data_IF_515447705743
#
_entry.id   IF_515447705743
#
_cell.length_a   1.000
_cell.length_b   1.000
_cell.length_c   1.000
_cell.angle_alpha   90.00
_cell.angle_beta   90.00
_cell.angle_gamma   90.00
#
_symmetry.space_group_name_H-M   'P 1'
#
loop_
_entity.id
_entity.type
_entity.pdbx_description
1 polymer ?
#
# COMPACT_ATOMS: atom_id res chain seq x y z
N UNK A 1 39.35 15.68 26.38
CA UNK A 1 39.93 14.95 25.13
C UNK A 1 38.15 14.10 25.52
N UNK A 2 37.65 14.29 23.74
CA UNK A 2 36.56 13.76 23.20
C UNK A 2 37.02 12.31 22.23
N UNK A 3 37.26 11.13 22.78
CA UNK A 3 37.51 9.80 22.13
C UNK A 3 36.95 10.36 20.69
N UNK A 4 37.68 10.06 19.30
CA UNK A 4 36.74 9.97 18.14
C UNK A 4 35.48 8.86 18.19
N UNK A 5 34.66 9.00 18.08
CA UNK A 5 33.43 7.78 17.78
C UNK A 5 33.72 6.93 16.79
N UNK A 6 34.79 5.64 17.02
CA UNK A 6 34.54 5.13 16.40
C UNK A 6 33.42 3.82 15.92
N UNK A 7 32.94 4.00 15.05
CA UNK A 7 31.58 3.03 14.86
C UNK A 7 32.56 2.23 14.08
N UNK A 8 31.89 0.73 14.95
CA UNK A 8 32.15 -0.65 14.42
C UNK A 8 30.92 -0.73 12.96
N UNK A 9 31.62 -1.32 12.11
CA UNK A 9 30.91 -1.65 11.24
C UNK A 9 29.42 -1.82 10.94
N UNK A 10 29.34 -3.16 12.08
CA UNK A 10 27.86 -3.65 12.03
C UNK A 10 27.01 -2.50 13.21
N UNK A 11 27.58 -1.71 13.79
CA UNK A 11 27.12 -0.51 14.64
C UNK A 11 26.96 0.54 13.57
N UNK A 12 27.49 0.95 12.32
CA UNK A 12 26.98 1.78 11.54
C UNK A 12 25.65 1.06 10.48
N UNK A 13 25.75 -0.36 10.15
CA UNK A 13 24.85 -0.82 9.19
C UNK A 13 23.29 -1.05 10.57
N UNK A 14 23.77 -0.74 11.33
CA UNK A 14 22.06 -1.18 12.59
C UNK A 14 21.71 0.42 12.38
N UNK A 15 22.19 1.13 12.79
CA UNK A 15 21.82 2.96 12.43
C UNK A 15 21.66 3.50 11.45
N UNK A 16 21.99 3.27 10.19
CA UNK A 16 21.19 3.11 8.84
C UNK A 16 20.21 2.34 8.82
N UNK A 17 20.01 1.35 8.91
CA UNK A 17 18.90 0.85 9.02
C UNK A 17 17.47 1.19 10.22
N UNK A 18 17.68 1.53 11.33
CA UNK A 18 16.83 2.67 12.08
C UNK A 18 16.59 3.78 11.03
N UNK A 19 17.42 4.32 10.67
CA UNK A 19 17.38 5.24 10.37
C UNK A 19 16.10 5.41 8.68
N UNK A 20 16.57 4.47 8.07
CA UNK A 20 15.50 4.07 7.38
C UNK A 20 14.38 3.50 7.56
N UNK A 21 14.09 2.69 8.45
CA UNK A 21 12.89 2.21 9.06
C UNK A 21 12.31 3.27 9.59
N UNK A 22 12.90 4.60 10.24
CA UNK A 22 12.27 5.55 10.75
C UNK A 22 11.50 6.39 9.12
N UNK A 23 11.78 6.62 7.99
CA UNK A 23 11.58 7.29 7.02
C UNK A 23 10.81 6.26 6.43
N UNK A 24 10.87 4.94 6.58
CA UNK A 24 9.13 3.62 6.51
C UNK A 24 8.33 3.87 7.00
N UNK A 25 8.71 4.28 8.52
CA UNK A 25 7.43 4.34 9.30
C UNK A 25 6.17 5.65 8.77
N UNK A 26 7.36 6.68 8.83
CA UNK A 26 6.71 8.23 8.23
C UNK A 26 5.81 8.20 7.23
N UNK A 27 6.79 8.03 5.81
CA UNK A 27 5.79 7.37 4.48
C UNK A 27 4.56 6.66 4.63
N UNK A 28 5.01 5.43 5.76
CA UNK A 28 3.98 4.49 5.72
C UNK A 28 2.86 5.04 6.45
N UNK A 29 2.82 5.99 7.48
CA UNK A 29 1.62 6.88 8.16
C UNK A 29 0.99 7.07 7.29
N UNK A 30 1.00 7.71 5.78
CA UNK A 30 0.00 7.86 4.64
C UNK A 30 -1.24 6.99 4.20
N UNK A 31 -0.44 5.56 4.10
CA UNK A 31 -1.54 4.73 3.44
C UNK A 31 -2.32 4.55 4.58
N UNK A 32 -1.48 4.18 6.28
CA UNK A 32 -2.19 3.91 7.21
C UNK A 32 -3.61 4.82 7.40
N UNK A 33 -3.31 6.41 7.56
CA UNK A 33 -4.13 7.36 7.53
C UNK A 33 -5.46 7.27 6.69
N UNK A 34 -5.11 6.75 5.58
CA UNK A 34 -5.67 6.72 3.98
C UNK A 34 -6.60 5.12 4.64
N UNK A 35 -6.21 4.42 4.70
CA UNK A 35 -6.64 2.84 5.40
C UNK A 35 -7.70 3.24 6.19
N UNK A 36 -7.74 4.19 7.04
CA UNK A 36 -8.25 4.20 8.69
C UNK A 36 -9.70 5.15 7.85
N UNK A 37 -9.61 6.35 7.28
CA UNK A 37 -10.34 7.14 6.37
C UNK A 37 -11.44 6.32 5.32
N UNK A 38 -10.83 5.52 4.72
CA UNK A 38 -11.47 4.28 4.32
C UNK A 38 -12.37 3.20 4.64
N UNK A 39 -12.08 3.12 5.98
CA UNK A 39 -12.24 1.63 6.66
C UNK A 39 -11.46 0.41 6.12
N UNK A 40 -10.15 1.00 5.28
CA UNK A 40 -9.49 -0.22 5.08
C UNK A 40 -8.50 -0.22 5.89
N UNK A 41 -8.34 -0.35 7.24
CA UNK A 41 -7.18 -0.56 8.01
C UNK A 41 -6.49 -1.39 7.51
N UNK A 42 -6.89 -2.64 7.40
CA UNK A 42 -6.21 -4.09 7.16
C UNK A 42 -5.02 -3.58 6.08
N UNK A 43 -5.22 -2.85 4.72
CA UNK A 43 -5.00 -2.82 3.93
C UNK A 43 -3.36 -1.73 4.41
N UNK A 44 -4.36 -0.35 5.14
CA UNK A 44 -3.02 0.25 5.71
C UNK A 44 -2.51 -0.32 6.53
N UNK A 45 -2.45 -1.00 7.07
CA UNK A 45 -1.86 -1.71 8.55
C UNK A 45 -0.56 -2.82 7.40
N UNK A 46 -1.04 -3.22 6.15
CA UNK A 46 0.22 -3.68 5.66
C UNK A 46 1.10 -2.94 5.02
N UNK A 47 0.37 -1.61 4.51
CA UNK A 47 1.04 -0.78 4.08
C UNK A 47 2.50 -0.33 4.92
N UNK A 48 2.13 0.13 6.01
CA UNK A 48 3.18 0.73 7.13
C UNK A 48 4.10 -0.29 7.22
N UNK A 49 3.67 -1.77 7.50
CA UNK A 49 4.50 -2.49 8.30
C UNK A 49 5.54 -2.92 6.96
N UNK A 50 5.19 -3.12 5.48
CA UNK A 50 5.91 -2.89 4.41
C UNK A 50 6.59 -1.80 4.07
N UNK A 51 6.66 -0.65 4.18
CA UNK A 51 7.39 0.68 4.09
C UNK A 51 8.41 0.72 5.40
N UNK A 52 8.01 0.41 6.52
CA UNK A 52 9.03 0.26 7.49
C UNK A 52 10.09 -0.75 7.32
N UNK A 53 9.75 -2.32 7.31
CA UNK A 53 10.34 -2.98 7.42
C UNK A 53 11.43 -3.24 6.19
N UNK A 54 11.04 -2.76 4.85
CA UNK A 54 11.59 -2.70 3.87
C UNK A 54 12.28 -1.65 3.83
N UNK A 55 11.72 -0.21 4.34
CA UNK A 55 12.96 0.75 4.17
C UNK A 55 14.17 0.67 6.00
N UNK A 56 13.71 -0.26 6.49
CA UNK A 56 14.82 -1.07 7.13
C UNK A 56 16.02 -1.83 6.59
N UNK A 57 15.65 -2.48 5.60
CA UNK A 57 16.35 -3.52 4.77
C UNK A 57 16.69 -3.00 3.62
N UNK A 58 16.36 -2.56 2.83
CA UNK A 58 16.40 -2.05 1.59
C UNK A 58 16.86 -0.56 1.25
N UNK A 59 15.93 0.33 1.95
CA UNK A 59 15.66 1.30 2.43
C UNK A 59 15.13 2.25 1.33
N UNK A 60 15.21 3.37 1.38
CA UNK A 60 13.85 4.36 0.74
C UNK A 60 13.55 3.82 -0.81
N UNK A 61 14.32 2.72 -1.16
CA UNK A 61 14.21 2.06 -2.42
C UNK A 61 12.57 1.07 -2.35
N UNK A 62 12.45 0.66 -1.39
CA UNK A 62 11.64 -0.03 -1.03
C UNK A 62 10.50 1.17 -0.26
N UNK A 63 10.71 1.68 0.43
CA UNK A 63 9.78 2.68 1.08
C UNK A 63 9.02 3.74 0.65
N UNK A 64 9.17 4.22 -0.60
CA UNK A 64 8.54 5.41 -1.62
C UNK A 64 7.50 4.18 -2.33
N UNK A 65 7.99 3.49 -3.46
CA UNK A 65 7.19 2.80 -4.14
C UNK A 65 6.27 1.91 -3.27
N UNK A 66 6.65 1.25 -2.30
CA UNK A 66 5.23 0.68 -0.58
C UNK A 66 4.48 1.85 -0.69
N UNK A 67 4.83 2.60 -0.28
CA UNK A 67 3.57 4.04 0.31
C UNK A 67 3.09 3.86 -1.12
N UNK A 68 3.64 4.49 -2.42
CA UNK A 68 2.82 4.44 -3.30
C UNK A 68 2.17 4.13 -3.54
N UNK A 69 2.00 2.41 -3.71
CA UNK A 69 0.98 1.50 -4.16
C UNK A 69 0.25 1.01 -3.26
N UNK A 70 0.35 0.84 -2.20
CA UNK A 70 -0.89 0.33 -0.90
C UNK A 70 -1.62 2.00 -0.85
N UNK A 71 -0.89 3.41 -1.15
CA UNK A 71 -2.12 4.39 -0.86
C UNK A 71 -2.96 4.40 -2.16
N UNK A 72 -2.28 4.06 -3.39
CA UNK A 72 -3.45 3.82 -4.58
C UNK A 72 -4.17 2.62 -4.47
N UNK A 73 -3.64 1.65 -3.86
CA UNK A 73 -4.72 0.44 -3.82
C UNK A 73 -5.91 0.72 -2.99
N UNK A 74 -5.72 1.78 -1.78
CA UNK A 74 -6.44 2.06 -0.38
C UNK A 74 -7.43 3.02 -1.48
N UNK A 75 -7.55 3.90 -2.20
CA UNK A 75 -7.71 5.27 -3.00
C UNK A 75 -8.27 3.86 -4.19
N UNK A 76 -8.27 3.04 -4.82
CA UNK A 76 -8.91 2.29 -5.76
C UNK A 76 -9.87 1.37 -4.91
N UNK A 77 -9.65 0.94 -4.13
CA UNK A 77 -10.70 -0.19 -3.91
C UNK A 77 -11.81 -0.01 -3.02
N UNK A 78 -11.72 2.05 -2.76
CA UNK A 78 -12.48 2.97 -2.05
C UNK A 78 -13.61 3.01 -2.76
N UNK A 79 -12.95 3.57 -4.38
CA UNK A 79 -14.17 3.73 -5.44
C UNK A 79 -14.84 2.48 -5.69
N UNK A 80 -15.84 2.32 -5.71
CA UNK A 80 -16.52 1.09 -6.55
C UNK A 80 -17.26 1.21 -7.63
N UNK A 81 -16.64 1.98 -8.61
CA UNK A 81 -16.95 2.64 -10.24
C UNK A 81 -16.24 2.65 -11.14
N UNK A 82 -15.52 1.76 -11.54
CA UNK A 82 -14.84 1.16 -13.09
C UNK A 82 -14.76 0.08 -13.52
N UNK A 83 -15.52 -0.67 -13.37
CA UNK A 83 -15.60 -2.09 -14.09
C UNK A 83 -16.96 -2.88 -14.09
N UNK A 84 -17.40 -3.31 -14.84
CA UNK A 84 -17.30 -3.08 -16.39
C UNK A 84 -19.07 -2.94 -16.54
N UNK A 85 -19.94 -2.28 -17.30
CA UNK A 85 -20.79 -2.08 -17.87
C UNK A 85 -20.52 -2.65 -19.55
N UNK A 86 -20.63 -4.03 -19.66
CA UNK A 86 -20.57 -4.43 -20.57
C UNK A 86 -21.96 -4.89 -21.21
N UNK A 87 -23.01 -3.84 -21.68
CA UNK A 87 -24.00 -4.10 -22.54
C UNK A 87 -24.49 -5.30 -22.00
N UNK A 88 -25.96 -5.21 -21.83
CA UNK A 88 -27.02 -6.52 -22.50
C UNK A 88 -27.20 -5.76 -23.58
N UNK A 89 -26.88 -6.68 -24.35
CA UNK A 89 -27.51 -7.06 -26.17
C UNK A 89 -29.01 -7.89 -25.62
N UNK A 90 -30.08 -7.34 -25.36
CA UNK A 90 -31.34 -7.69 -26.06
C UNK A 90 -31.57 -8.16 -27.09
N UNK A 91 -31.85 -9.48 -27.15
CA UNK A 91 -32.08 -9.54 -28.44
C UNK A 91 -33.65 -9.37 -28.13
N UNK A 92 -34.52 -8.78 -28.55
CA UNK A 92 -36.24 -9.19 -28.59
C UNK A 92 -36.80 -9.51 -30.20
N UNK A 93 -36.74 -10.75 -30.20
CA UNK A 93 -38.04 -12.09 -30.72
C UNK A 93 -38.68 -13.05 -29.69
N UNK A 94 -39.45 -12.52 -29.08
CA UNK A 94 -40.93 -12.70 -29.68
C UNK A 94 -41.16 -14.43 -30.05
N UNK A 95 -41.48 -15.30 -29.27
CA UNK A 95 -42.96 -15.42 -29.80
C UNK A 95 -43.50 -16.73 -28.09
N UNK A 96 -44.24 -15.99 -27.82
CA UNK A 96 -45.02 -16.44 -26.78
C UNK A 96 -45.55 -18.03 -27.07
N UNK A 97 -45.24 -18.89 -25.37
CA UNK A 97 -45.77 -19.78 -24.99
C UNK A 97 -47.47 -20.32 -25.57
N UNK A 98 -47.42 -21.79 -25.88
CA UNK A 98 -48.92 -22.71 -25.49
C UNK A 98 -49.79 -22.62 -25.70
N UNK A 99 -50.61 -23.28 -26.32
CA UNK A 99 -51.37 -24.20 -26.10
C UNK A 99 -52.25 -25.03 -26.65
N UNK A 100 -52.36 -26.55 -26.66
CA UNK A 100 -52.81 -27.59 -27.25
C UNK A 100 -52.35 -28.69 -27.28
#
# INVERSE_FOLDING_TARGET
MVDPIQLSTPQAIVYAAIINAGIGFVLGLIPLLLGYFYKQLRTGIIGILVATIGGGVIGIFASIPAAIIFTWLIVRNSKPGMAVESEAVEDPADSSTDND
#
